data_IF_266276113911
#
_entry.id   IF_266276113911
#
_cell.length_a   1.000
_cell.length_b   1.000
_cell.length_c   1.000
_cell.angle_alpha   90.00
_cell.angle_beta   90.00
_cell.angle_gamma   90.00
#
_symmetry.space_group_name_H-M   'P 1'
#
loop_
_entity.id
_entity.type
_entity.pdbx_description
1 polymer ?
#
# COMPACT_ATOMS: atom_id res chain seq x y z
N UNK A 1 -7.16 -1.41 12.78
CA UNK A 1 -7.70 -0.71 11.56
C UNK A 1 -8.61 -1.70 10.67
N UNK A 2 -8.97 -1.23 9.69
CA UNK A 2 -9.92 -2.09 8.49
C UNK A 2 -9.46 -1.19 7.31
N UNK A 3 -9.75 -2.00 6.31
CA UNK A 3 -9.76 -2.19 4.91
C UNK A 3 -10.44 -2.91 4.21
N UNK A 4 -11.50 -2.73 2.95
CA UNK A 4 -12.03 -3.30 2.04
C UNK A 4 -10.79 -3.99 1.27
N UNK A 5 -11.54 -5.18 0.79
CA UNK A 5 -11.13 -6.46 -0.32
C UNK A 5 -10.42 -5.94 -1.32
N UNK A 6 -9.49 -5.95 -2.06
CA UNK A 6 -9.21 -5.34 -3.29
C UNK A 6 -10.33 -6.27 -4.23
N UNK A 7 -10.89 -5.86 -5.43
CA UNK A 7 -11.82 -5.93 -6.51
C UNK A 7 -10.95 -6.16 -7.80
N UNK A 8 -9.53 -6.49 -7.99
CA UNK A 8 -9.19 -6.64 -9.11
C UNK A 8 -8.37 -5.54 -9.64
N UNK A 9 -7.71 -5.61 -10.83
CA UNK A 9 -7.99 -4.73 -12.03
C UNK A 9 -8.80 -4.77 -13.28
N UNK A 10 -8.78 -3.59 -13.71
CA UNK A 10 -9.86 -2.84 -15.23
C UNK A 10 -10.56 -1.71 -14.29
N UNK A 11 -12.00 -2.65 -15.03
CA UNK A 11 -13.08 -1.48 -14.30
C UNK A 11 -13.21 -2.17 -12.63
N UNK A 12 -13.33 -0.98 -12.02
CA UNK A 12 -13.30 -1.61 -10.65
C UNK A 12 -14.12 0.04 -9.61
N UNK A 13 -14.82 -0.52 -8.68
CA UNK A 13 -15.62 0.46 -8.02
C UNK A 13 -14.96 1.54 -7.56
N UNK A 14 -13.35 1.21 -6.68
CA UNK A 14 -12.39 1.62 -6.51
C UNK A 14 -11.94 3.27 -7.55
N UNK A 15 -12.25 3.15 -8.73
CA UNK A 15 -12.04 3.95 -9.77
C UNK A 15 -12.91 4.49 -10.57
N UNK A 16 -14.42 4.55 -9.17
CA UNK A 16 -15.44 5.24 -10.10
C UNK A 16 -16.47 4.54 -11.25
N UNK A 17 -16.14 2.83 -11.49
CA UNK A 17 -16.20 2.42 -12.27
C UNK A 17 -17.99 1.45 -11.21
N UNK A 18 -18.92 1.35 -11.93
CA UNK A 18 -20.35 0.97 -11.40
C UNK A 18 -20.90 -0.04 -12.40
N UNK A 19 -20.60 -0.73 -13.70
CA UNK A 19 -21.68 -1.40 -14.72
C UNK A 19 -21.84 -2.52 -13.85
N UNK A 20 -22.44 -3.19 -14.56
CA UNK A 20 -22.89 -4.56 -14.52
C UNK A 20 -22.23 -5.95 -14.33
N UNK A 21 -20.66 -5.13 -14.35
CA UNK A 21 -20.21 -6.64 -14.12
C UNK A 21 -18.85 -6.50 -12.90
N UNK A 22 -19.14 -4.91 -12.61
CA UNK A 22 -18.67 -4.44 -11.54
C UNK A 22 -19.50 -5.12 -10.31
N UNK A 23 -20.52 -4.29 -10.17
CA UNK A 23 -21.57 -5.26 -9.43
C UNK A 23 -21.29 -6.36 -9.25
N UNK A 24 -21.32 -7.20 -10.32
CA UNK A 24 -21.67 -8.75 -10.18
C UNK A 24 -20.21 -9.28 -9.24
N UNK A 25 -19.51 -8.62 -9.86
CA UNK A 25 -18.01 -9.16 -9.08
C UNK A 25 -18.10 -8.52 -7.48
N UNK A 26 -18.44 -7.70 -6.94
CA UNK A 26 -18.71 -7.05 -5.97
C UNK A 26 -19.57 -8.41 -4.99
N UNK A 27 -21.04 -8.50 -5.72
CA UNK A 27 -21.44 -9.56 -5.28
C UNK A 27 -20.96 -11.01 -5.10
N UNK A 28 -20.16 -10.99 -5.84
CA UNK A 28 -19.86 -12.74 -6.09
C UNK A 28 -18.28 -12.11 -4.81
N UNK A 29 -17.74 -11.16 -4.60
CA UNK A 29 -17.05 -11.17 -3.33
C UNK A 29 -17.75 -11.55 -2.03
N UNK A 30 -19.01 -10.37 -2.02
CA UNK A 30 -19.42 -10.95 -0.99
C UNK A 30 -20.01 -11.88 -0.08
N UNK A 31 -20.44 -12.56 -1.36
CA UNK A 31 -21.17 -14.20 -1.30
C UNK A 31 -20.22 -15.24 -1.37
N UNK A 32 -19.08 -15.40 -1.72
CA UNK A 32 -17.94 -16.49 -2.41
C UNK A 32 -16.43 -15.97 -1.25
N UNK A 33 -16.02 -14.79 -2.37
CA UNK A 33 -14.88 -14.62 -1.31
C UNK A 33 -14.28 -14.31 -0.06
N UNK A 34 -15.10 -13.31 0.25
CA UNK A 34 -14.99 -12.86 2.12
C UNK A 34 -15.51 -14.34 3.15
N UNK A 35 -17.04 -14.86 2.71
CA UNK A 35 -17.05 -16.19 3.54
C UNK A 35 -16.00 -17.11 3.50
N UNK A 36 -15.71 -17.18 2.25
CA UNK A 36 -14.35 -18.07 1.82
C UNK A 36 -13.04 -18.19 2.77
N UNK A 37 -13.25 -16.95 2.54
CA UNK A 37 -11.50 -16.25 3.31
C UNK A 37 -11.80 -16.18 5.15
N UNK A 38 -13.32 -15.54 5.49
CA UNK A 38 -13.52 -15.62 6.87
C UNK A 38 -13.65 -17.37 7.26
N UNK A 39 -13.61 -18.29 6.88
CA UNK A 39 -13.36 -19.75 7.07
C UNK A 39 -12.29 -19.76 6.92
N UNK A 40 -11.57 -19.72 6.27
CA UNK A 40 -9.65 -20.39 5.99
C UNK A 40 -9.41 -19.74 7.02
N UNK A 41 -9.73 -18.21 7.36
CA UNK A 41 -8.81 -17.64 8.67
C UNK A 41 -9.48 -17.81 9.97
N UNK A 42 -10.78 -18.94 9.92
CA UNK A 42 -10.77 -19.29 11.09
C UNK A 42 -10.24 -20.77 11.35
N UNK A 43 -9.65 -21.16 10.23
CA UNK A 43 -8.75 -22.66 10.65
C UNK A 43 -7.37 -22.12 10.85
N UNK A 44 -6.71 -21.01 9.96
CA UNK A 44 -5.63 -20.54 9.90
C UNK A 44 -5.24 -20.56 11.83
N UNK A 45 -6.00 -19.28 11.93
CA UNK A 45 -5.78 -18.10 13.18
C UNK A 45 -5.40 -16.78 13.11
N UNK A 46 -5.47 -15.86 13.53
CA UNK A 46 -4.22 -14.75 12.99
C UNK A 46 -3.37 -14.43 12.02
N UNK A 47 -2.95 -13.68 11.36
CA UNK A 47 -1.57 -13.70 10.30
C UNK A 47 -0.59 -12.67 10.99
N UNK A 48 0.32 -13.05 10.85
CA UNK A 48 1.36 -11.91 11.33
C UNK A 48 1.80 -10.94 10.01
N UNK A 49 0.61 -9.99 9.85
CA UNK A 49 1.12 -8.87 8.44
C UNK A 49 2.48 -8.17 8.87
N UNK A 50 3.03 -7.59 9.62
CA UNK A 50 4.05 -7.00 9.92
C UNK A 50 5.30 -8.12 9.43
N UNK A 51 5.14 -9.32 9.91
CA UNK A 51 6.49 -10.52 9.48
C UNK A 51 6.27 -10.63 7.96
N UNK A 52 5.08 -10.41 7.22
CA UNK A 52 4.55 -10.96 6.04
C UNK A 52 5.17 -9.53 4.93
N UNK A 53 5.03 -8.60 5.58
CA UNK A 53 5.32 -7.09 5.03
C UNK A 53 6.99 -7.06 4.61
N UNK A 54 7.53 -7.63 6.07
CA UNK A 54 9.16 -8.11 6.00
C UNK A 54 9.63 -9.08 4.84
N UNK A 55 8.83 -10.01 4.66
CA UNK A 55 9.33 -11.01 4.10
C UNK A 55 9.41 -10.67 2.33
N UNK A 56 7.95 -9.87 2.49
CA UNK A 56 7.68 -9.17 1.01
C UNK A 56 8.73 -7.73 0.46
N UNK A 57 9.40 -7.32 1.34
CA UNK A 57 9.88 -6.21 1.40
C UNK A 57 11.61 -6.76 0.92
N UNK A 58 12.13 -7.72 1.50
CA UNK A 58 12.96 -9.01 1.02
C UNK A 58 12.94 -9.54 -0.26
N UNK A 59 11.72 -9.76 -0.65
CA UNK A 59 11.49 -10.69 -1.93
C UNK A 59 11.03 -9.36 -3.19
N UNK A 60 11.47 -8.36 -2.78
CA UNK A 60 11.67 -7.45 -4.10
C UNK A 60 10.20 -6.71 -4.17
N UNK A 61 9.00 -6.68 -3.16
CA UNK A 61 7.80 -5.51 -3.04
C UNK A 61 8.25 -4.64 -2.24
N UNK A 62 7.77 -3.64 -2.45
CA UNK A 62 7.58 -2.16 -1.65
C UNK A 62 6.44 -2.27 -0.49
N UNK A 63 5.06 -2.61 -0.90
CA UNK A 63 4.10 -2.54 -0.02
C UNK A 63 2.91 -1.76 -0.57
N UNK A 64 3.02 -0.83 -1.56
CA UNK A 64 2.43 0.14 -2.11
C UNK A 64 1.97 -0.23 -3.61
N UNK A 65 2.74 -0.42 -4.71
CA UNK A 65 2.41 -0.69 -5.85
C UNK A 65 2.78 -2.06 -6.69
N UNK A 66 3.98 -2.61 -5.64
CA UNK A 66 4.82 -3.74 -6.18
C UNK A 66 4.27 -5.00 -4.46
N UNK A 67 3.28 -5.56 -5.07
CA UNK A 67 2.85 -6.38 -3.94
C UNK A 67 2.56 -8.26 -4.36
N UNK A 68 3.64 -8.40 -5.28
CA UNK A 68 3.54 -9.79 -6.11
C UNK A 68 4.08 -10.84 -5.09
N UNK A 69 4.99 -10.66 -4.40
CA UNK A 69 5.65 -11.14 -3.46
C UNK A 69 4.51 -11.07 -1.81
N UNK A 70 4.25 -10.26 -1.60
CA UNK A 70 2.91 -10.44 -0.31
C UNK A 70 2.13 -11.41 -0.83
N UNK A 71 1.10 -11.13 -1.92
CA UNK A 71 0.00 -12.12 -2.42
C UNK A 71 0.59 -13.24 -2.72
N UNK A 72 1.87 -13.48 -2.89
CA UNK A 72 2.34 -15.14 -2.90
C UNK A 72 2.45 -15.30 -1.75
N UNK A 73 3.13 -14.65 -0.64
CA UNK A 73 3.14 -15.05 0.68
C UNK A 73 1.56 -15.40 1.04
N UNK A 74 0.83 -14.58 0.71
CA UNK A 74 -0.47 -15.08 1.39
C UNK A 74 -1.30 -15.94 1.03
N UNK A 75 -1.00 -16.34 -0.37
CA UNK A 75 -1.78 -17.80 -0.95
C UNK A 75 -1.13 -18.97 -0.08
N UNK A 76 0.44 -19.01 -0.14
CA UNK A 76 1.07 -19.82 0.25
C UNK A 76 0.66 -20.48 1.86
N UNK A 77 0.47 -19.19 2.64
CA UNK A 77 -0.64 -19.30 3.91
C UNK A 77 -1.78 -19.59 4.32
N UNK A 78 -2.44 -19.38 3.19
CA UNK A 78 -3.69 -19.59 3.43
C UNK A 78 -4.23 -20.86 2.55
N UNK A 79 -3.61 -21.30 1.61
CA UNK A 79 -3.82 -22.32 0.81
C UNK A 79 -4.22 -23.50 1.40
N UNK A 80 -3.76 -23.80 2.32
CA UNK A 80 -4.13 -25.68 3.28
C UNK A 80 -6.21 -25.08 3.80
N UNK A 81 -5.96 -24.29 4.77
CA UNK A 81 -6.86 -23.77 4.97
C UNK A 81 -8.24 -23.27 3.94
N UNK A 82 -7.57 -23.15 2.84
CA UNK A 82 -8.77 -22.88 1.53
C UNK A 82 -9.13 -24.45 1.45
N UNK A 83 -8.33 -25.08 1.01
CA UNK A 83 -8.34 -26.54 0.74
C UNK A 83 -9.44 -26.94 1.91
N UNK A 84 -9.06 -27.04 3.20
CA UNK A 84 -9.80 -27.66 3.99
C UNK A 84 -11.55 -26.39 4.38
N UNK A 85 -11.84 -25.60 3.83
CA UNK A 85 -13.18 -25.10 4.14
C UNK A 85 -14.20 -26.07 3.42
N UNK A 86 -15.36 -25.43 4.11
CA UNK A 86 -16.44 -26.15 3.27
C UNK A 86 -17.11 -26.20 1.55
N UNK A 87 -16.40 -25.19 0.87
CA UNK A 87 -17.00 -24.72 -0.24
C UNK A 87 -16.60 -25.61 -1.06
N UNK A 88 -17.00 -25.99 -2.54
CA UNK A 88 -16.83 -26.67 -3.49
C UNK A 88 -15.35 -26.54 -3.82
N UNK A 89 -15.14 -27.67 -4.60
CA UNK A 89 -13.86 -27.00 -5.43
C UNK A 89 -13.72 -26.46 -6.29
N UNK A 90 -14.54 -25.99 -6.91
CA UNK A 90 -14.86 -25.23 -8.10
C UNK A 90 -14.48 -23.66 -7.34
N UNK A 91 -15.56 -23.61 -6.31
CA UNK A 91 -14.95 -22.27 -5.62
C UNK A 91 -13.83 -21.97 -4.96
N UNK A 92 -13.04 -22.23 -4.54
CA UNK A 92 -12.09 -23.31 -3.60
C UNK A 92 -11.14 -22.59 -5.07
N UNK A 93 -10.74 -22.88 -6.15
CA UNK A 93 -9.70 -22.78 -7.25
C UNK A 93 -10.32 -21.40 -7.91
N UNK A 94 -11.92 -21.02 -7.82
CA UNK A 94 -12.13 -19.12 -8.31
C UNK A 94 -11.48 -18.37 -7.63
N UNK A 95 -11.36 -18.73 -6.32
CA UNK A 95 -10.88 -17.49 -5.54
C UNK A 95 -9.53 -17.59 -5.13
N UNK A 96 -8.78 -18.94 -5.53
CA UNK A 96 -7.34 -18.54 -5.70
C UNK A 96 -6.88 -18.09 -6.95
N UNK A 97 -7.54 -18.39 -8.06
CA UNK A 97 -7.31 -17.58 -9.61
C UNK A 97 -7.81 -16.05 -9.15
N UNK A 98 -8.63 -15.53 -8.46
CA UNK A 98 -9.13 -14.34 -8.34
C UNK A 98 -7.52 -13.47 -7.43
N UNK A 99 -7.06 -14.15 -6.26
CA UNK A 99 -5.85 -13.73 -6.23
C UNK A 99 -4.84 -13.46 -6.90
N UNK A 100 -4.54 -14.94 -7.22
CA UNK A 100 -3.56 -14.76 -7.94
C UNK A 100 -3.22 -13.71 -9.84
N UNK A 101 -4.84 -13.79 -10.44
CA UNK A 101 -4.65 -12.33 -10.85
C UNK A 101 -4.41 -11.25 -10.29
N UNK A 102 -4.54 -11.06 -9.18
CA UNK A 102 -4.46 -9.64 -8.77
C UNK A 102 -3.42 -9.21 -7.89
N UNK A 103 -1.99 -8.93 -8.35
CA UNK A 103 -1.31 -8.58 -7.30
C UNK A 103 -1.44 -7.34 -6.64
N UNK A 104 -2.33 -6.65 -6.93
CA UNK A 104 -2.92 -5.59 -5.70
C UNK A 104 -3.50 -6.24 -4.74
N UNK A 105 -3.96 -7.56 -4.82
CA UNK A 105 -4.61 -8.10 -3.14
C UNK A 105 -4.13 -7.60 -1.95
N UNK A 106 -2.63 -7.86 -2.35
CA UNK A 106 -2.00 -7.72 -0.90
C UNK A 106 -1.90 -6.15 -0.32
N UNK A 107 -1.95 -5.32 -0.96
CA UNK A 107 -2.27 -4.29 -0.74
C UNK A 107 -3.23 -3.34 0.30
N UNK A 108 -4.22 -4.02 -0.17
CA UNK A 108 -5.15 -3.90 0.74
C UNK A 108 -5.34 -4.48 2.50
N UNK A 109 -4.20 -5.06 2.44
CA UNK A 109 -3.83 -5.79 4.03
C UNK A 109 -2.48 -4.79 4.10
N UNK A 110 -1.77 -4.66 3.59
CA UNK A 110 -0.50 -3.63 3.73
C UNK A 110 -1.27 -2.14 4.69
N UNK A 111 -2.22 -1.54 3.85
CA UNK A 111 -2.88 -0.24 4.46
C UNK A 111 -2.91 -0.53 6.00
N UNK A 112 -4.37 -1.56 6.30
CA UNK A 112 -4.59 -1.13 7.18
C UNK A 112 -3.16 -2.02 8.50
N UNK A 113 -2.61 -2.66 7.74
CA UNK A 113 -0.99 -2.71 8.54
C UNK A 113 -0.48 -2.05 9.35
N UNK A 114 -0.25 -0.99 8.03
CA UNK A 114 0.49 -0.02 8.14
C UNK A 114 -0.06 1.59 9.16
N UNK A 115 -1.63 1.46 9.07
CA UNK A 115 -2.70 2.34 9.79
C UNK A 115 -2.37 1.50 11.14
N UNK A 116 -2.96 0.48 11.16
CA UNK A 116 -2.87 0.02 12.66
C UNK A 116 -1.07 0.39 13.43
N UNK A 117 -0.32 0.56 12.84
CA UNK A 117 1.33 0.44 13.38
C UNK A 117 1.09 1.94 13.92
N UNK A 118 0.75 2.98 12.86
CA UNK A 118 0.89 4.26 12.69
C UNK A 118 -0.43 4.86 14.07
N UNK A 119 -1.08 4.29 14.11
CA UNK A 119 -2.55 4.74 15.10
C UNK A 119 -2.13 4.61 16.62
N UNK A 120 -0.68 3.42 16.89
CA UNK A 120 0.00 3.30 18.21
C UNK A 120 0.46 4.73 18.60
N UNK A 121 1.53 5.30 17.55
CA UNK A 121 1.98 6.75 17.70
C UNK A 121 1.24 7.87 17.40
N UNK A 122 0.21 7.77 17.62
CA UNK A 122 -1.03 9.16 17.59
C UNK A 122 -1.23 9.74 19.01
N UNK A 123 -1.19 11.11 19.10
CA UNK A 123 -1.38 11.85 20.87
C UNK A 123 -0.27 11.84 21.16
N UNK A 124 1.28 11.78 21.37
CA UNK A 124 2.09 11.81 21.93
C UNK A 124 2.67 13.22 22.15
N UNK A 125 2.55 13.56 23.05
CA UNK A 125 2.81 15.08 23.68
C UNK A 125 4.33 15.39 22.57
N UNK A 126 4.24 16.95 21.86
CA UNK A 126 5.63 17.47 21.49
C UNK A 126 5.97 16.57 19.97
N UNK A 127 5.45 15.32 19.82
CA UNK A 127 6.34 15.13 18.50
C UNK A 127 5.44 15.29 17.48
N UNK A 128 6.92 15.69 16.75
CA UNK A 128 6.18 16.40 14.89
C UNK A 128 6.20 15.21 14.05
N UNK A 129 6.24 14.13 14.40
CA UNK A 129 5.72 13.09 13.72
C UNK A 129 4.83 12.95 12.88
N UNK A 130 4.41 13.12 11.41
CA UNK A 130 3.47 12.66 10.41
C UNK A 130 2.74 11.32 10.56
N UNK A 131 1.96 11.02 11.58
CA UNK A 131 0.88 9.96 11.37
C UNK A 131 -0.09 9.54 10.79
N UNK A 132 -0.29 10.46 9.89
CA UNK A 132 -1.54 9.96 8.90
C UNK A 132 -1.11 10.85 7.58
N UNK A 133 -1.04 10.75 6.49
CA UNK A 133 -0.98 11.21 5.09
C UNK A 133 -2.59 10.47 4.33
N UNK A 134 -2.75 11.06 3.65
CA UNK A 134 -4.32 10.70 3.02
C UNK A 134 -4.57 11.75 1.61
N UNK A 135 -5.52 10.93 0.87
CA UNK A 135 -5.85 12.28 -0.59
C UNK A 135 -6.97 11.67 -1.03
N UNK A 136 -7.60 12.48 -1.19
CA UNK A 136 -9.27 12.70 -1.97
C UNK A 136 -9.32 12.96 -3.15
N UNK A 137 -8.84 13.14 -4.23
CA UNK A 137 -8.34 13.36 -5.64
C UNK A 137 -8.83 15.11 -5.77
N UNK A 138 -8.74 15.78 -4.35
CA UNK A 138 -8.64 17.49 -4.75
C UNK A 138 -7.68 18.04 -3.40
N UNK A 139 -7.68 17.28 -2.57
CA UNK A 139 -6.67 17.41 -0.91
C UNK A 139 -6.23 16.96 -1.06
N UNK A 140 -4.61 16.86 -0.66
CA UNK A 140 -3.71 16.08 0.31
C UNK A 140 -3.67 16.58 2.02
N UNK A 141 -4.25 15.53 2.87
CA UNK A 141 -4.45 15.96 4.28
C UNK A 141 -3.19 15.20 4.62
N UNK A 142 -2.50 16.02 6.32
CA UNK A 142 -2.16 15.20 7.21
C UNK A 142 -1.87 15.56 8.51
N UNK A 143 -1.96 14.48 9.38
CA UNK A 143 -2.18 14.76 10.39
C UNK A 143 -0.60 14.18 11.61
N UNK A 144 -0.49 15.03 12.42
CA UNK A 144 0.94 14.83 13.02
C UNK A 144 0.56 14.55 14.82
N UNK A 145 1.60 13.83 15.21
CA UNK A 145 1.17 13.15 16.44
C UNK A 145 0.84 13.89 17.60
N UNK A 146 1.81 15.03 17.54
CA UNK A 146 1.86 15.89 18.87
C UNK A 146 0.21 17.13 18.42
N UNK A 147 -0.22 16.89 17.19
CA UNK A 147 -1.15 17.82 16.91
C UNK A 147 -3.01 17.52 17.47
N UNK A 148 -2.44 15.93 17.48
CA UNK A 148 -4.28 15.41 18.00
C UNK A 148 -4.59 14.92 16.54
N UNK A 149 -5.93 14.93 16.64
CA UNK A 149 -6.62 14.72 15.26
C UNK A 149 -6.97 15.79 14.29
N UNK A 150 -6.57 16.81 14.34
CA UNK A 150 -6.35 18.21 13.25
C UNK A 150 -6.02 17.50 11.85
N UNK A 151 -7.00 18.10 11.01
CA UNK A 151 -6.62 17.91 9.49
C UNK A 151 -5.22 18.90 9.53
N UNK A 152 -4.49 18.82 8.20
CA UNK A 152 -3.49 19.99 7.59
C UNK A 152 -3.82 19.56 6.13
N UNK A 153 -4.39 20.57 5.44
CA UNK A 153 -4.80 19.95 4.17
C UNK A 153 -4.42 21.57 2.92
N UNK A 154 -3.81 20.54 1.80
CA UNK A 154 -3.31 21.39 0.62
C UNK A 154 -3.71 20.79 -0.59
N UNK A 155 -3.70 21.58 -1.86
CA UNK A 155 -3.98 20.64 -3.13
C UNK A 155 -3.14 19.65 -3.26
N UNK A 156 -4.27 18.42 -3.69
CA UNK A 156 -3.72 17.06 -4.41
C UNK A 156 -2.87 17.61 -5.24
N UNK A 157 -1.29 16.70 -5.62
CA UNK A 157 -0.42 17.19 -6.52
C UNK A 157 -0.90 16.20 -7.73
N UNK A 158 -1.15 16.57 -9.26
CA UNK A 158 -0.79 15.83 -10.24
C UNK A 158 0.22 14.49 -10.16
N UNK A 159 0.01 13.39 -10.38
CA UNK A 159 1.03 12.46 -10.15
C UNK A 159 1.85 12.50 -11.84
N UNK A 160 2.91 12.94 -11.67
CA UNK A 160 4.03 12.15 -12.79
C UNK A 160 4.30 11.14 -12.63
N UNK A 161 4.53 10.63 -13.65
CA UNK A 161 4.62 8.88 -14.43
C UNK A 161 4.30 8.53 -15.49
N UNK A 162 4.65 7.14 -15.69
CA UNK A 162 4.46 6.45 -16.89
C UNK A 162 2.98 6.40 -17.73
N UNK A 163 2.15 7.09 -18.78
CA UNK A 163 0.97 6.79 -18.82
C UNK A 163 0.94 5.79 -20.12
N UNK A 164 -0.12 4.99 -19.92
CA UNK A 164 -0.80 3.87 -21.32
C UNK A 164 -0.74 4.61 -22.28
N UNK A 165 -0.56 4.03 -23.53
CA UNK A 165 -0.66 4.12 -24.84
C UNK A 165 -2.10 4.87 -24.66
N UNK A 166 -2.06 6.26 -25.39
CA UNK A 166 -3.34 6.36 -25.49
C UNK A 166 -3.94 7.73 -24.41
N UNK A 167 -3.09 7.70 -23.72
CA UNK A 167 -3.73 8.91 -22.49
C UNK A 167 -2.37 9.88 -22.21
N UNK A 168 -2.89 11.16 -21.63
CA UNK A 168 -1.79 12.27 -21.98
C UNK A 168 -2.44 12.58 -20.03
N UNK A 169 -1.40 13.47 -19.62
CA UNK A 169 -1.60 14.42 -18.16
C UNK A 169 -2.85 14.69 -18.40
N UNK A 170 -3.46 15.73 -18.85
CA UNK A 170 -4.46 16.30 -18.56
C UNK A 170 -5.99 14.86 -18.57
N UNK A 171 -5.71 13.89 -18.62
CA UNK A 171 -7.07 13.13 -18.27
C UNK A 171 -6.31 12.66 -17.10
N UNK A 172 -5.63 13.10 -16.47
CA UNK A 172 -5.23 12.41 -14.88
C UNK A 172 -6.02 13.13 -14.15
N UNK A 173 -6.32 12.05 -13.14
CA UNK A 173 -6.99 12.83 -11.68
C UNK A 173 -5.88 13.45 -11.06
N UNK A 174 -6.09 14.53 -9.77
CA UNK A 174 -5.29 14.64 -8.83
C UNK A 174 -5.11 13.54 -7.78
N UNK A 175 -3.96 13.16 -7.02
CA UNK A 175 -3.77 12.17 -6.43
C UNK A 175 -4.54 11.91 -5.54
N UNK A 176 -5.42 10.51 -5.70
CA UNK A 176 -6.56 9.94 -4.96
C UNK A 176 -6.05 8.56 -4.09
N UNK A 177 -6.38 8.25 -2.97
CA UNK A 177 -6.25 7.23 -2.21
C UNK A 177 -6.02 7.45 -0.69
N UNK A 178 -6.35 6.40 0.34
CA UNK A 178 -5.54 6.15 1.80
C UNK A 178 -4.21 5.50 1.86
N UNK A 179 -3.96 4.68 0.33
CA UNK A 179 -2.34 4.22 0.62
C UNK A 179 -1.42 4.81 0.86
N UNK A 180 -1.31 6.36 0.54
CA UNK A 180 0.03 6.96 1.30
C UNK A 180 0.54 6.64 2.42
N UNK A 181 -0.65 6.01 3.21
CA UNK A 181 -0.42 5.40 5.05
C UNK A 181 0.43 4.25 4.79
N UNK A 182 1.43 3.44 3.53
CA UNK A 182 2.13 2.87 3.09
C UNK A 182 3.86 3.84 3.66
N UNK A 183 3.69 4.75 2.75
CA UNK A 183 5.10 5.68 3.02
C UNK A 183 5.12 6.43 4.29
N UNK A 184 4.04 6.71 4.79
CA UNK A 184 3.62 7.41 6.08
C UNK A 184 4.27 6.29 7.12
N UNK A 185 4.39 4.98 7.21
CA UNK A 185 4.62 3.88 7.58
C UNK A 185 6.31 3.88 7.27
N UNK A 186 7.17 4.18 6.53
CA UNK A 186 8.00 3.92 5.64
C UNK A 186 8.50 2.90 4.92
N UNK A 187 7.40 2.60 4.56
CA UNK A 187 6.98 1.60 3.04
C UNK A 187 6.87 2.24 2.06
N UNK A 188 6.11 1.32 0.70
CA UNK A 188 6.28 1.88 -0.45
C UNK A 188 7.35 3.19 -1.01
N UNK A 189 7.02 3.89 -1.76
CA UNK A 189 8.03 5.23 -1.75
C UNK A 189 8.85 5.11 -1.12
N UNK A 190 9.24 5.16 0.19
CA UNK A 190 10.43 4.95 1.06
C UNK A 190 10.88 3.36 1.13
N UNK A 191 11.01 2.76 0.71
CA UNK A 191 10.96 1.46 0.48
C UNK A 191 11.27 1.18 -0.78
N UNK A 192 11.53 2.04 -1.99
CA UNK A 192 11.72 1.83 -3.15
C UNK A 192 13.13 0.67 -3.52
N UNK A 193 13.83 1.21 -2.88
CA UNK A 193 15.04 0.88 -2.97
C UNK A 193 15.22 -0.62 -2.93
N UNK A 194 14.15 -0.88 -2.13
CA UNK A 194 13.74 -2.85 -2.23
C UNK A 194 12.94 -3.37 -3.02
N UNK A 195 12.55 -2.58 -4.35
CA UNK A 195 12.15 -2.82 -5.30
C UNK A 195 11.59 -2.45 -6.83
N UNK A 196 13.40 -2.20 -7.24
CA UNK A 196 13.69 -1.64 -8.10
C UNK A 196 13.69 -2.02 -9.40
N UNK A 197 12.16 -3.58 -9.60
CA UNK A 197 11.62 -3.79 -10.67
C UNK A 197 10.56 -2.44 -10.77
N UNK A 198 10.09 -1.45 -9.94
CA UNK A 198 8.46 -1.21 -9.87
C UNK A 198 8.82 0.02 -10.74
N UNK A 199 10.03 0.98 -11.06
CA UNK A 199 10.42 1.47 -12.42
C UNK A 199 9.81 1.46 -13.55
N UNK A 200 9.43 0.26 -14.15
CA UNK A 200 9.06 -0.13 -15.21
C UNK A 200 7.48 0.54 -15.20
N UNK A 201 7.08 0.18 -13.82
CA UNK A 201 5.81 0.50 -14.09
C UNK A 201 6.02 2.19 -13.97
N UNK A 202 6.43 2.67 -12.81
CA UNK A 202 6.00 3.96 -12.09
C UNK A 202 7.07 4.95 -13.28
N UNK A 203 8.33 4.22 -13.91
CA UNK A 203 9.30 5.35 -14.30
C UNK A 203 10.54 5.47 -13.52
N UNK A 204 11.23 6.27 -14.91
CA UNK A 204 12.59 6.39 -13.93
C UNK A 204 13.55 5.16 -13.81
N UNK A 205 14.94 4.67 -13.27
CA UNK A 205 16.09 4.27 -13.03
C UNK A 205 15.70 3.40 -11.82
N UNK A 206 16.60 2.11 -12.00
CA UNK A 206 16.66 1.48 -10.53
C UNK A 206 17.57 2.23 -9.26
N UNK A 207 18.49 3.08 -10.09
CA UNK A 207 19.28 3.99 -9.31
C UNK A 207 18.29 4.92 -8.69
N UNK A 208 17.42 5.70 -9.29
CA UNK A 208 16.47 6.69 -9.26
C UNK A 208 15.67 5.88 -8.08
N UNK A 209 15.09 4.51 -7.60
CA UNK A 209 14.24 4.01 -6.65
C UNK A 209 15.28 3.84 -5.52
N UNK A 210 16.71 3.35 -5.36
CA UNK A 210 18.24 3.80 -4.36
C UNK A 210 17.76 5.20 -3.87
N UNK A 211 17.81 6.13 -4.93
CA UNK A 211 17.95 7.38 -4.51
C UNK A 211 16.84 8.22 -3.60
N UNK A 212 15.57 7.92 -4.24
CA UNK A 212 14.17 8.23 -3.69
C UNK A 212 14.19 7.28 -2.47
N UNK A 213 14.75 6.20 -1.69
CA UNK A 213 14.71 6.01 -0.27
C UNK A 213 16.07 6.37 0.51
N UNK A 214 16.69 6.47 -0.16
CA UNK A 214 18.28 7.83 0.27
C UNK A 214 17.88 8.47 0.66
N UNK A 215 17.02 9.20 -0.02
CA UNK A 215 16.45 11.05 0.27
C UNK A 215 15.40 11.14 1.30
N UNK A 216 14.67 9.67 1.43
CA UNK A 216 13.85 9.80 2.99
C UNK A 216 14.59 9.63 4.24
N UNK A 217 15.69 9.38 4.08
CA UNK A 217 16.41 9.06 5.66
C UNK A 217 16.72 10.83 6.24
N UNK A 218 16.75 11.57 5.19
CA UNK A 218 17.20 12.86 5.33
C UNK A 218 15.70 13.75 6.43
N UNK A 219 14.61 13.39 5.48
CA UNK A 219 13.13 13.57 6.54
C UNK A 219 12.81 12.62 7.64
N UNK A 220 13.50 12.08 7.83
CA UNK A 220 12.91 10.66 8.98
C UNK A 220 13.37 11.09 10.08
N UNK A 221 12.51 10.10 11.45
CA UNK A 221 13.26 10.30 12.89
C UNK A 221 14.77 9.25 12.74
N UNK A 222 14.35 7.86 12.07
CA UNK A 222 15.17 6.59 12.10
C UNK A 222 14.79 5.49 11.24
N UNK A 223 15.67 5.05 11.26
CA UNK A 223 15.68 3.90 10.38
C UNK A 223 14.42 2.66 11.10
N UNK A 224 14.23 1.84 10.74
CA UNK A 224 13.32 0.97 11.12
C UNK A 224 13.39 0.02 11.55
N UNK A 225 13.29 -1.04 12.85
CA UNK A 225 14.06 -2.22 13.21
C UNK A 225 13.67 -3.70 12.45
N UNK A 226 12.28 -3.31 11.91
CA UNK A 226 11.84 -4.58 11.61
C UNK A 226 11.91 -4.75 9.92
N UNK A 227 11.20 -3.56 9.24
CA UNK A 227 11.48 -3.72 7.86
C UNK A 227 12.91 -3.14 7.18
N UNK A 228 13.95 -4.12 6.82
CA UNK A 228 14.76 -4.18 6.03
C UNK A 228 15.09 -4.11 4.76
N UNK A 229 15.35 -3.37 3.82
CA UNK A 229 16.27 -2.96 2.48
C UNK A 229 17.34 -4.28 2.03
N UNK A 230 17.44 -5.54 1.83
CA UNK A 230 18.47 -6.00 1.35
C UNK A 230 19.81 -5.24 0.34
N UNK A 231 19.53 -4.74 0.13
CA UNK A 231 20.08 -4.12 -1.43
C UNK A 231 20.90 -2.61 -0.85
N UNK A 232 20.26 -2.33 0.39
CA UNK A 232 21.10 -1.22 1.37
C UNK A 232 22.17 -1.90 2.20
N UNK A 233 22.32 -2.71 2.30
CA UNK A 233 23.41 -4.09 3.36
C UNK A 233 22.07 -3.91 4.73
N UNK A 234 20.79 -4.39 4.59
CA UNK A 234 19.63 -4.70 5.25
C UNK A 234 19.64 -3.25 6.43
N UNK A 235 19.68 -2.46 5.98
CA UNK A 235 19.42 -0.72 6.36
C UNK A 235 17.88 -0.71 7.16
N UNK A 236 17.45 -0.31 7.79
CA UNK A 236 15.92 -0.27 8.08
C UNK A 236 15.52 0.76 7.21
N UNK A 237 14.37 0.61 7.12
CA UNK A 237 13.35 1.81 6.14
C UNK A 237 13.08 3.20 6.82
N UNK A 238 13.27 4.26 6.09
CA UNK A 238 12.83 5.28 6.82
C UNK A 238 11.56 5.50 7.42
N UNK A 239 11.40 5.93 8.52
CA UNK A 239 10.87 5.89 9.39
C UNK A 239 10.09 7.08 9.80
N UNK A 240 9.13 7.52 10.41
CA UNK A 240 8.72 8.72 10.85
C UNK A 240 8.96 10.04 10.75
N UNK A 241 8.27 10.59 9.79
CA UNK A 241 8.48 11.56 8.58
C UNK A 241 7.85 12.70 9.72
N UNK A 242 9.37 13.61 10.52
CA UNK A 242 9.76 14.48 10.71
C UNK A 242 9.15 16.06 9.73
N UNK A 243 7.82 16.73 10.32
CA UNK A 243 7.72 17.91 9.45
C UNK A 243 8.45 19.39 9.59
N UNK A 244 9.63 19.18 11.06
CA UNK A 244 10.52 20.44 10.95
C UNK A 244 11.98 19.82 10.09
N UNK A 245 12.28 18.67 9.67
CA UNK A 245 12.96 17.97 8.90
C UNK A 245 12.43 18.43 7.29
N UNK A 246 11.29 18.18 7.37
CA UNK A 246 10.66 18.48 6.13
C UNK A 246 10.56 19.71 5.58
N UNK A 247 10.84 20.97 6.45
CA UNK A 247 10.65 22.32 6.42
C UNK A 247 12.45 23.09 6.33
N UNK A 248 12.87 22.36 7.01
CA UNK A 248 14.11 22.52 7.16
C UNK A 248 15.18 22.14 5.53
N UNK A 249 14.80 21.28 5.17
CA UNK A 249 15.54 20.64 4.01
C UNK A 249 14.88 21.03 2.87
N UNK A 250 13.49 21.37 2.65
CA UNK A 250 12.69 21.58 1.53
C UNK A 250 12.27 19.61 0.72
N UNK A 251 12.83 18.75 1.61
CA UNK A 251 12.70 17.64 0.91
C UNK A 251 11.43 17.24 1.27
N UNK A 252 10.43 16.85 0.07
CA UNK A 252 8.79 16.56 0.45
C UNK A 252 8.86 14.98 0.31
N UNK A 253 7.98 14.25 1.41
CA UNK A 253 8.07 12.79 1.32
C UNK A 253 7.75 12.32 -0.37
N UNK A 254 8.90 11.56 -0.62
CA UNK A 254 8.46 10.51 -1.79
C UNK A 254 7.48 9.67 -1.68
N UNK A 255 6.06 9.48 -2.68
CA UNK A 255 5.13 8.68 -2.82
C UNK A 255 5.27 8.03 -4.01
N UNK A 256 5.11 6.62 -4.28
CA UNK A 256 4.52 6.23 -5.35
C UNK A 256 3.22 5.85 -5.90
N UNK A 257 2.49 5.77 -6.77
CA UNK A 257 1.04 6.12 -6.57
C UNK A 257 0.20 5.80 -7.98
N UNK A 258 -0.45 5.22 -7.93
CA UNK A 258 -0.94 4.78 -9.27
C UNK A 258 -1.77 6.43 -9.91
N UNK A 259 -1.87 6.20 -11.36
CA UNK A 259 -2.60 7.50 -11.86
C UNK A 259 -3.89 7.25 -12.62
N UNK A 260 -4.94 7.76 -11.55
CA UNK A 260 -6.36 7.64 -12.24
C UNK A 260 -7.10 8.10 -13.11
N UNK A 261 -7.80 7.93 -13.81
CA UNK A 261 -8.50 8.54 -15.05
C UNK A 261 -9.13 9.93 -14.13
N UNK A 262 -9.66 10.61 -14.58
CA UNK A 262 -10.39 12.01 -13.73
C UNK A 262 -11.87 11.62 -14.41
#
# INVERSE_FOLDING_TARGET
SYCTLNEGLGKVLRYGAYSDEVIKRLKWMENLLAPLLKQALKLHGPIDLKTMITQALQMGDEGHNRNRAGTSLLIRELAPCIIQTKFSEKEKIEVLKFIDSNDHFFLNLTMPACKCTLDAAKNIEFSTIVSVMARNGTEFGIKVSGLGDRWFTGPAGIVDGLLFPGYTTEDANPDIGDSVIAETAGIGGFAMAAAPAIVQFVGGTAKDALNFTLKMYEITAAENNIFKIPALDFRGTPTGIDIRKVVETGILPSINTGIAHK
#
